data_IF_439868263543
#
_entry.id   IF_439868263543
#
_cell.length_a   1.000
_cell.length_b   1.000
_cell.length_c   1.000
_cell.angle_alpha   90.00
_cell.angle_beta   90.00
_cell.angle_gamma   90.00
#
_symmetry.space_group_name_H-M   'P 1'
#
loop_
_entity.id
_entity.type
_entity.pdbx_description
1 polymer ?
#
# COMPACT_ATOMS: atom_id res chain seq x y z
N UNK A 1 12.88 11.38 6.43
CA UNK A 1 12.89 11.97 5.25
C UNK A 1 10.99 11.75 5.28
N UNK A 2 10.43 11.29 5.76
CA UNK A 2 8.73 12.19 5.72
C UNK A 2 7.96 12.90 6.24
N UNK A 3 8.64 13.22 7.31
CA UNK A 3 8.38 15.04 7.86
C UNK A 3 8.53 16.22 6.74
N UNK A 4 9.14 15.97 6.27
CA UNK A 4 9.46 17.47 5.31
C UNK A 4 8.28 17.55 4.10
N UNK A 5 7.78 16.32 3.69
CA UNK A 5 6.53 16.55 2.79
C UNK A 5 5.20 16.09 3.69
N UNK A 6 3.91 17.06 3.01
CA UNK A 6 3.03 17.24 3.66
C UNK A 6 2.41 15.85 4.10
N UNK A 7 2.49 14.87 3.34
CA UNK A 7 2.32 13.87 3.71
C UNK A 7 2.99 12.62 4.47
N UNK A 8 2.44 12.72 6.00
CA UNK A 8 3.05 12.17 6.94
C UNK A 8 3.07 10.76 6.86
N UNK A 9 2.29 9.94 5.66
CA UNK A 9 2.06 8.58 6.06
C UNK A 9 2.90 7.75 4.55
N UNK A 10 3.51 6.94 4.88
CA UNK A 10 4.37 5.98 3.77
C UNK A 10 2.73 5.77 2.91
N UNK A 11 3.00 5.57 1.78
CA UNK A 11 1.71 4.79 0.80
C UNK A 11 2.69 4.05 0.04
N UNK A 12 3.94 4.34 -0.36
CA UNK A 12 4.32 2.95 -1.16
C UNK A 12 5.68 2.34 -0.50
N UNK A 13 5.87 1.08 -1.22
CA UNK A 13 6.47 0.00 -0.51
C UNK A 13 8.00 0.53 -0.95
N UNK A 14 8.08 1.28 -1.91
CA UNK A 14 9.41 1.59 -2.26
C UNK A 14 10.49 2.62 -1.39
N UNK A 15 9.30 3.52 -0.86
CA UNK A 15 9.81 4.15 0.34
C UNK A 15 10.86 3.96 1.10
N UNK A 16 11.97 4.82 1.09
CA UNK A 16 13.35 4.90 1.98
C UNK A 16 12.83 5.20 3.65
N UNK A 17 11.44 5.28 3.93
CA UNK A 17 11.57 5.49 5.08
C UNK A 17 10.94 4.71 6.18
N UNK A 18 11.27 4.55 7.18
CA UNK A 18 10.06 4.27 8.33
C UNK A 18 10.71 4.12 9.38
N UNK A 19 10.36 3.07 10.59
CA UNK A 19 10.82 3.08 12.03
C UNK A 19 12.20 3.06 12.12
N UNK A 20 12.90 4.28 12.57
CA UNK A 20 14.00 4.25 12.53
C UNK A 20 15.00 3.07 13.15
N UNK A 21 16.25 3.07 13.07
CA UNK A 21 16.62 1.74 13.47
C UNK A 21 17.04 1.86 14.90
N UNK A 22 16.76 2.97 15.46
CA UNK A 22 17.59 2.98 17.22
C UNK A 22 16.24 3.36 18.10
N UNK A 23 15.54 2.86 17.39
CA UNK A 23 13.68 2.36 18.42
C UNK A 23 13.99 1.12 18.64
N UNK A 24 13.13 1.26 20.03
CA UNK A 24 13.48 -0.02 20.66
C UNK A 24 12.02 -0.28 20.72
N UNK A 25 11.07 -1.40 20.08
CA UNK A 25 10.34 -1.74 20.16
C UNK A 25 9.63 -2.57 21.27
N UNK A 26 8.37 -2.65 22.18
CA UNK A 26 8.06 -4.38 22.97
C UNK A 26 8.44 -5.09 22.18
N UNK A 27 8.32 -5.88 21.09
CA UNK A 27 8.69 -6.84 20.66
C UNK A 27 10.02 -7.03 20.67
N UNK A 28 11.05 -6.18 20.58
CA UNK A 28 12.71 -6.56 20.70
C UNK A 28 12.68 -6.35 22.74
N UNK A 29 12.40 -5.87 23.30
CA UNK A 29 12.10 -5.53 24.78
C UNK A 29 11.77 -7.28 25.35
N UNK A 30 10.67 -8.01 25.18
CA UNK A 30 9.99 -9.13 25.07
C UNK A 30 10.64 -10.36 24.12
N UNK A 31 11.52 -10.21 22.82
CA UNK A 31 12.35 -11.45 22.68
C UNK A 31 13.89 -11.18 23.37
N UNK A 32 14.35 -10.14 24.01
CA UNK A 32 15.61 -10.24 24.88
C UNK A 32 14.73 -11.16 26.19
N UNK A 33 14.13 -11.41 27.09
CA UNK A 33 13.48 -11.72 28.11
C UNK A 33 12.46 -13.52 27.35
N UNK A 34 13.51 -13.77 26.12
CA UNK A 34 12.91 -15.23 26.21
C UNK A 34 11.21 -15.17 25.10
N UNK A 35 10.78 -14.18 25.40
CA UNK A 35 9.91 -15.11 24.52
C UNK A 35 9.74 -15.09 22.75
N UNK A 36 9.20 -16.22 22.43
CA UNK A 36 8.57 -15.91 20.70
C UNK A 36 7.67 -15.01 20.55
N UNK A 37 8.23 -14.49 19.40
CA UNK A 37 7.50 -13.34 18.78
C UNK A 37 7.71 -12.95 17.74
N UNK A 38 5.67 -12.66 17.15
CA UNK A 38 5.21 -13.08 15.97
C UNK A 38 4.65 -11.84 15.25
N UNK A 39 4.87 -10.91 14.54
CA UNK A 39 3.42 -10.22 13.83
C UNK A 39 2.97 -10.76 12.49
N UNK A 40 1.71 -11.04 12.69
CA UNK A 40 0.44 -11.02 11.33
C UNK A 40 -0.39 -10.21 11.19
N UNK A 41 -0.22 -9.83 9.80
CA UNK A 41 -0.80 -8.69 8.87
C UNK A 41 -0.08 -7.40 9.33
N UNK A 42 -0.51 -6.33 9.32
CA UNK A 42 0.02 -5.28 8.56
C UNK A 42 1.15 -4.73 9.50
N UNK A 43 2.03 -4.17 8.84
CA UNK A 43 3.50 -3.38 9.25
C UNK A 43 2.94 -1.87 9.36
N UNK A 44 3.71 -1.50 7.89
CA UNK A 44 3.41 0.28 7.73
C UNK A 44 4.29 1.29 8.06
N UNK A 45 5.77 0.85 8.61
CA UNK A 45 6.37 1.51 9.10
C UNK A 45 8.22 1.00 7.90
N UNK A 46 7.72 1.27 6.99
CA UNK A 46 8.71 1.54 5.76
C UNK A 46 9.09 -0.44 5.62
N UNK A 47 9.82 -0.76 4.51
CA UNK A 47 10.71 -1.77 4.26
C UNK A 47 12.27 -1.91 3.94
N UNK A 48 12.20 -1.04 3.52
CA UNK A 48 13.87 -0.56 3.00
C UNK A 48 14.61 0.64 3.24
N UNK A 49 15.86 0.73 2.58
CA UNK A 49 16.67 1.84 3.58
C UNK A 49 17.07 2.14 1.90
N UNK A 50 17.92 1.79 1.84
CA UNK A 50 19.26 2.36 0.32
C UNK A 50 18.90 1.08 -0.80
N UNK A 51 18.41 0.06 -0.65
CA UNK A 51 18.20 -1.29 -1.74
C UNK A 51 16.91 -1.39 -1.56
N UNK A 52 16.63 -2.59 -2.49
CA UNK A 52 15.27 -3.27 -2.68
C UNK A 52 15.10 -4.72 -1.54
N UNK A 53 16.66 -5.17 -1.00
CA UNK A 53 17.24 -6.16 -0.42
C UNK A 53 17.14 -6.23 1.30
N UNK A 54 17.34 -4.76 1.19
CA UNK A 54 18.26 -4.66 2.75
C UNK A 54 17.14 -4.97 3.87
N UNK A 55 15.73 -4.83 3.65
CA UNK A 55 15.11 -5.45 4.47
C UNK A 55 14.97 -4.05 6.03
N UNK A 56 15.73 -2.97 5.61
CA UNK A 56 16.03 -2.38 6.98
C UNK A 56 15.06 -1.88 7.70
N UNK A 57 13.76 -1.92 7.10
CA UNK A 57 12.48 -1.32 8.46
C UNK A 57 11.62 -2.57 8.26
N UNK A 58 11.96 -3.64 7.81
CA UNK A 58 11.11 -5.15 8.34
C UNK A 58 10.82 -5.51 9.29
N UNK A 59 10.04 -5.84 10.28
CA UNK A 59 9.67 -6.28 11.72
C UNK A 59 10.41 -6.90 11.69
N UNK A 60 11.26 -8.27 11.45
CA UNK A 60 12.06 -9.37 11.91
C UNK A 60 13.09 -8.43 12.45
N UNK A 61 13.84 -7.40 12.29
CA UNK A 61 14.05 -6.50 12.54
C UNK A 61 14.50 -5.50 14.40
N UNK A 62 12.94 -5.92 14.17
CA UNK A 62 12.45 -4.88 15.21
C UNK A 62 11.56 -5.93 16.39
N UNK A 63 12.16 -6.83 16.36
CA UNK A 63 12.19 -7.87 17.69
C UNK A 63 11.14 -8.99 16.71
N UNK A 64 10.46 -8.83 15.94
CA UNK A 64 9.79 -10.16 15.66
C UNK A 64 10.65 -11.09 14.93
N UNK A 65 10.43 -12.35 15.94
CA UNK A 65 11.15 -13.84 15.12
C UNK A 65 10.24 -14.20 13.69
N UNK A 66 9.37 -14.14 13.88
CA UNK A 66 8.06 -14.20 12.64
C UNK A 66 7.14 -13.37 12.15
N UNK A 67 7.07 -12.96 10.89
CA UNK A 67 6.09 -12.07 9.96
C UNK A 67 5.56 -13.22 8.98
N UNK A 68 4.01 -12.57 9.43
CA UNK A 68 3.39 -12.85 7.76
C UNK A 68 2.34 -12.03 7.40
N UNK A 69 2.05 -11.10 6.47
CA UNK A 69 1.19 -10.15 6.53
C UNK A 69 2.22 -9.11 5.33
N UNK A 70 1.43 -7.97 5.18
CA UNK A 70 1.93 -6.73 4.53
C UNK A 70 3.12 -5.64 4.64
N UNK A 71 3.76 -5.32 4.40
CA UNK A 71 4.95 -4.28 4.86
C UNK A 71 4.47 -2.71 5.07
N UNK A 72 3.19 -2.86 3.91
CA UNK A 72 2.92 -1.39 3.91
C UNK A 72 1.01 -1.86 4.15
N UNK A 73 0.26 -0.77 4.25
CA UNK A 73 -1.61 -0.84 3.99
C UNK A 73 -1.81 -1.59 2.95
N UNK A 74 -3.26 -2.32 3.56
CA UNK A 74 -4.50 -2.46 2.60
C UNK A 74 -4.92 -0.84 2.17
N UNK A 75 -4.92 -0.76 0.66
CA UNK A 75 -5.89 0.40 -0.03
C UNK A 75 -6.94 0.37 -1.07
N UNK A 76 -7.27 1.01 -1.43
CA UNK A 76 -8.52 0.56 -2.25
C UNK A 76 -8.07 0.16 -3.58
N UNK A 77 -6.79 0.81 -4.00
CA UNK A 77 -5.71 0.81 -5.16
C UNK A 77 -5.70 -0.94 -4.44
N UNK A 78 -5.54 -1.66 -3.87
CA UNK A 78 -5.05 -2.40 -4.02
C UNK A 78 -6.39 -3.71 -4.28
N UNK A 79 -7.49 -3.56 -4.66
CA UNK A 79 -8.60 -4.41 -5.17
C UNK A 79 -8.70 -3.45 -6.52
N UNK A 80 -9.32 -3.91 -7.44
CA UNK A 80 -10.28 -3.50 -8.36
C UNK A 80 -11.63 -2.97 -8.26
N UNK A 81 -12.15 -2.01 -8.56
CA UNK A 81 -13.68 -1.39 -8.83
C UNK A 81 -13.33 -0.63 -7.32
N UNK A 82 -12.73 -0.91 -6.02
CA UNK A 82 -12.35 -0.34 -5.24
C UNK A 82 -12.50 1.45 -4.70
N UNK A 83 -11.65 1.91 -6.20
CA UNK A 83 -11.78 3.25 -6.51
C UNK A 83 -9.91 3.23 -6.04
N UNK A 84 -10.04 4.75 -5.99
CA UNK A 84 -8.18 4.78 -5.78
C UNK A 84 -7.92 6.06 -4.65
N UNK A 85 -7.21 6.06 -4.07
CA UNK A 85 -6.91 6.86 -2.78
C UNK A 85 -5.90 7.70 -3.41
N UNK A 86 -5.31 7.67 -5.03
CA UNK A 86 -4.43 8.51 -5.28
C UNK A 86 -5.42 9.43 -6.78
N UNK A 87 -6.81 9.22 -6.72
CA UNK A 87 -7.72 9.60 -7.83
C UNK A 87 -7.53 11.37 -7.75
N UNK A 88 -7.83 11.71 -6.32
CA UNK A 88 -8.10 13.12 -6.05
C UNK A 88 -6.72 13.77 -6.70
N UNK A 89 -5.87 13.87 -6.53
CA UNK A 89 -4.26 14.04 -6.23
C UNK A 89 -4.35 14.14 -8.05
N UNK A 90 -4.41 12.95 -8.46
CA UNK A 90 -3.94 12.68 -10.18
C UNK A 90 -5.64 13.49 -11.03
N UNK A 91 -6.46 13.42 -10.30
CA UNK A 91 -7.49 14.47 -11.13
C UNK A 91 -6.93 15.98 -11.44
N UNK A 92 -6.51 16.48 -9.84
CA UNK A 92 -5.78 17.29 -10.31
C UNK A 92 -4.95 17.56 -11.00
N UNK A 93 -3.49 17.11 -10.84
CA UNK A 93 -2.73 17.22 -11.96
C UNK A 93 -3.20 16.70 -12.97
N UNK A 94 -4.05 15.67 -13.51
CA UNK A 94 -4.61 15.30 -14.96
C UNK A 94 -5.35 16.91 -15.48
N UNK A 95 -6.08 17.66 -14.82
CA UNK A 95 -6.51 18.78 -14.87
C UNK A 95 -5.77 19.88 -15.32
N UNK A 96 -4.59 19.98 -14.21
CA UNK A 96 -3.23 21.14 -14.92
C UNK A 96 -2.68 20.67 -16.14
N UNK A 97 -2.54 19.64 -17.02
CA UNK A 97 -1.98 19.13 -17.65
C UNK A 97 -2.54 19.05 -19.01
N UNK A 98 -4.14 19.16 -18.86
CA UNK A 98 -5.17 19.38 -20.10
C UNK A 98 -5.04 20.84 -19.98
N UNK A 99 -4.80 21.99 -18.90
CA UNK A 99 -5.26 23.39 -19.02
C UNK A 99 -3.53 23.80 -19.81
N UNK A 100 -2.78 23.36 -19.45
CA UNK A 100 -1.25 23.77 -20.06
C UNK A 100 -1.05 23.21 -20.88
N UNK A 101 -1.36 21.91 -21.32
CA UNK A 101 -1.54 21.88 -22.90
C UNK A 101 -2.74 22.65 -23.72
N UNK A 102 -3.80 23.14 -23.43
CA UNK A 102 -4.83 23.39 -23.98
C UNK A 102 -4.38 25.29 -24.00
N UNK A 103 -3.69 25.96 -23.19
CA UNK A 103 -3.06 27.05 -23.48
C UNK A 103 -1.91 27.19 -24.34
N UNK A 104 -1.10 25.73 -24.35
CA UNK A 104 -0.10 26.11 -25.40
C UNK A 104 -0.28 26.28 -26.62
N UNK A 105 -1.01 24.97 -26.85
CA UNK A 105 -2.29 24.93 -28.08
C UNK A 105 -2.62 26.32 -28.38
N UNK A 106 -3.70 27.12 -27.73
CA UNK A 106 -4.22 27.84 -28.39
C UNK A 106 -3.27 28.84 -28.33
N UNK A 107 -2.12 29.31 -27.48
CA UNK A 107 -1.55 30.32 -27.79
C UNK A 107 -0.47 30.31 -28.55
N UNK A 108 0.04 29.12 -29.12
CA UNK A 108 1.11 29.08 -30.51
C UNK A 108 0.06 29.28 -31.56
N UNK A 109 -1.28 29.24 -31.80
CA UNK A 109 -2.08 28.68 -32.80
C UNK A 109 -2.66 30.35 -33.09
N UNK A 110 -2.68 31.03 -31.91
CA UNK A 110 -2.72 32.82 -32.10
C UNK A 110 -1.46 33.25 -32.66
N UNK A 111 -0.38 33.00 -32.39
CA UNK A 111 1.11 33.67 -32.19
C UNK A 111 1.50 33.54 -34.07
N UNK A 112 1.13 31.66 -34.13
CA UNK A 112 1.18 31.69 -35.50
C UNK A 112 0.14 32.45 -36.74
N UNK A 113 -1.02 32.63 -36.06
CA UNK A 113 -2.11 33.25 -36.98
C UNK A 113 -1.73 34.71 -37.27
N UNK A 114 -1.23 35.22 -36.29
CA UNK A 114 -1.09 36.77 -36.35
C UNK A 114 0.30 37.29 -36.68
N UNK A 115 1.03 35.87 -36.82
CA UNK A 115 2.30 36.22 -38.24
C UNK A 115 3.82 36.92 -37.12
N UNK A 116 3.55 36.71 -35.78
CA UNK A 116 4.29 36.86 -34.99
C UNK A 116 5.44 35.68 -34.72
N UNK A 117 5.05 34.94 -34.72
CA UNK A 117 6.15 33.74 -34.83
C UNK A 117 5.69 32.66 -35.80
N UNK A 118 6.35 31.97 -36.92
CA UNK A 118 6.02 31.37 -37.93
C UNK A 118 6.41 29.86 -37.08
N UNK A 119 5.40 28.81 -36.54
CA UNK A 119 5.34 27.96 -36.10
C UNK A 119 5.15 26.54 -37.35
N UNK A 120 6.16 25.89 -37.12
CA UNK A 120 6.54 24.65 -38.46
C UNK A 120 5.31 23.27 -37.66
N UNK A 121 4.99 22.72 -37.90
CA UNK A 121 4.22 21.17 -37.52
C UNK A 121 4.83 20.26 -36.49
N UNK A 122 6.36 20.27 -36.88
CA UNK A 122 7.16 19.29 -36.03
C UNK A 122 6.94 19.53 -34.40
N UNK A 123 6.57 21.31 -34.16
CA UNK A 123 6.66 21.75 -32.84
C UNK A 123 5.53 21.39 -32.14
N UNK A 124 4.01 21.29 -32.55
CA UNK A 124 2.84 20.37 -32.51
C UNK A 124 2.70 19.33 -32.22
N UNK A 125 3.57 18.81 -32.93
CA UNK A 125 3.87 16.90 -33.11
C UNK A 125 4.51 16.73 -31.38
N UNK A 126 6.26 17.21 -31.48
CA UNK A 126 6.42 17.46 -29.99
C UNK A 126 5.78 17.88 -28.81
N UNK A 127 5.15 18.93 -29.26
CA UNK A 127 4.48 18.87 -27.78
C UNK A 127 2.92 17.85 -27.64
N UNK A 128 2.78 17.49 -28.55
CA UNK A 128 1.25 16.58 -28.20
C UNK A 128 2.24 15.08 -27.91
N UNK A 129 3.24 14.47 -28.42
CA UNK A 129 4.05 13.87 -27.79
C UNK A 129 4.21 13.80 -26.39
N UNK A 130 4.76 15.28 -25.96
CA UNK A 130 5.02 15.60 -24.06
C UNK A 130 4.52 15.23 -23.32
N UNK A 131 2.89 15.89 -24.20
CA UNK A 131 1.77 15.47 -23.09
C UNK A 131 0.82 14.18 -23.20
N UNK A 132 1.21 13.24 -24.08
CA UNK A 132 1.05 12.05 -24.26
C UNK A 132 1.84 11.05 -23.80
N UNK A 133 3.03 11.70 -23.25
CA UNK A 133 4.29 10.60 -22.63
C UNK A 133 3.72 10.80 -21.07
N UNK A 134 3.24 12.18 -20.44
CA UNK A 134 2.84 12.49 -19.48
C UNK A 134 1.74 11.81 -19.14
N UNK A 135 0.92 11.86 -19.73
CA UNK A 135 -0.58 11.44 -19.28
C UNK A 135 -0.09 9.23 -19.10
N UNK A 136 0.66 9.13 -20.33
CA UNK A 136 1.09 7.29 -20.30
C UNK A 136 2.17 7.26 -19.05
N UNK A 137 2.80 8.03 -18.17
CA UNK A 137 3.55 7.62 -16.88
C UNK A 137 2.47 7.95 -15.57
N UNK A 138 0.76 8.71 -15.78
CA UNK A 138 0.05 8.65 -15.17
C UNK A 138 -0.99 7.06 -15.05
N UNK A 139 -0.99 6.69 -16.60
CA UNK A 139 -1.31 5.61 -17.04
C UNK A 139 -0.53 4.10 -16.25
N UNK A 140 0.65 4.27 -16.82
CA UNK A 140 1.97 3.46 -15.71
C UNK A 140 1.79 2.94 -14.42
N UNK A 141 1.59 4.56 -13.73
CA UNK A 141 1.33 4.35 -12.45
C UNK A 141 0.35 3.43 -11.77
N UNK A 142 -1.14 3.89 -12.51
CA UNK A 142 -2.22 3.79 -11.97
C UNK A 142 -2.54 2.05 -12.11
N UNK A 143 -1.48 1.44 -13.41
CA UNK A 143 -1.30 0.34 -13.76
C UNK A 143 -0.63 -0.80 -13.00
N UNK A 144 0.94 -0.09 -12.52
CA UNK A 144 1.38 -1.22 -11.79
C UNK A 144 1.12 -1.15 -10.22
N UNK A 145 0.61 0.21 -9.57
CA UNK A 145 0.56 0.57 -8.41
C UNK A 145 0.02 -1.10 -7.68
N UNK A 146 -0.87 -1.51 -7.82
CA UNK A 146 -1.55 -2.84 -7.42
C UNK A 146 -0.33 -4.12 -7.24
N UNK A 147 0.41 -4.21 -8.20
CA UNK A 147 1.44 -5.04 -8.37
C UNK A 147 2.43 -4.90 -7.67
N UNK A 148 3.37 -3.22 -7.24
CA UNK A 148 4.36 -2.86 -6.89
C UNK A 148 4.24 -2.81 -5.69
N UNK A 149 2.51 -2.52 -4.76
CA UNK A 149 2.79 -1.93 -3.81
C UNK A 149 1.72 -3.14 -2.99
N UNK A 150 0.72 -4.11 -3.27
CA UNK A 150 -0.24 -4.52 -2.73
C UNK A 150 0.46 -6.46 -2.32
N UNK A 151 1.63 -6.79 -1.86
CA UNK A 151 2.12 -7.65 -1.94
C UNK A 151 2.18 -8.46 -0.49
N UNK A 152 2.17 -9.50 -0.60
CA UNK A 152 1.83 -10.55 0.86
C UNK A 152 3.63 -10.82 0.63
N UNK A 153 4.00 -10.83 2.87
CA UNK A 153 5.54 -11.75 2.55
C UNK A 153 4.94 -12.47 3.92
N UNK A 154 6.55 -13.71 3.83
CA UNK A 154 5.92 -14.23 5.04
C UNK A 154 7.88 -14.42 5.26
N UNK A 155 7.88 -13.50 6.50
CA UNK A 155 9.09 -13.02 6.74
C UNK A 155 10.26 -12.03 5.25
N UNK A 156 11.49 -12.66 4.87
CA UNK A 156 11.81 -11.99 4.43
C UNK A 156 11.67 -12.02 2.59
N UNK A 157 10.54 -12.97 2.36
CA UNK A 157 9.97 -13.52 1.14
C UNK A 157 8.62 -13.01 0.81
N UNK A 158 8.53 -12.93 -0.08
CA UNK A 158 7.02 -12.57 -1.14
C UNK A 158 6.52 -13.85 -1.34
N UNK A 159 5.60 -13.85 -0.73
CA UNK A 159 4.61 -15.46 -1.23
C UNK A 159 3.39 -15.06 -1.69
N UNK A 160 2.95 -14.10 -2.48
CA UNK A 160 2.00 -13.58 -3.08
C UNK A 160 1.85 -12.51 -3.18
N UNK A 161 1.81 -11.54 -5.19
CA UNK A 161 2.03 -10.65 -5.51
C UNK A 161 1.31 -10.25 -6.87
N UNK A 162 -0.01 -9.79 -6.88
CA UNK A 162 -0.60 -9.09 -5.84
C UNK A 162 -0.96 -9.99 -4.79
N UNK A 163 -1.47 -9.58 -3.56
CA UNK A 163 -2.02 -10.38 -2.55
C UNK A 163 -3.39 -10.96 -3.16
N UNK A 164 -4.43 -11.59 -2.38
CA UNK A 164 -5.41 -12.16 -2.77
C UNK A 164 -7.00 -11.84 -1.53
N UNK A 165 -7.31 -10.64 -1.09
CA UNK A 165 -8.31 -10.60 -0.52
C UNK A 165 -9.24 -11.12 -0.37
N UNK A 166 -9.56 -12.60 -0.96
CA UNK A 166 -10.23 -13.60 -0.31
C UNK A 166 -9.81 -14.36 0.37
N UNK A 167 -10.45 -14.60 1.70
CA UNK A 167 -10.12 -15.33 2.67
C UNK A 167 -8.53 -15.16 3.44
N UNK A 168 -8.75 -13.70 3.08
CA UNK A 168 -7.44 -13.21 3.99
C UNK A 168 -7.43 -13.49 5.51
N UNK A 169 -8.30 -12.54 6.04
CA UNK A 169 -9.18 -12.42 7.50
C UNK A 169 -8.38 -14.21 7.96
N UNK A 170 -9.40 -15.00 7.20
CA UNK A 170 -9.15 -16.56 7.37
C UNK A 170 -7.67 -17.08 7.65
N UNK A 171 -6.59 -16.65 6.74
CA UNK A 171 -5.26 -16.92 6.65
C UNK A 171 -4.76 -16.45 7.53
N UNK A 172 -4.81 -15.08 7.74
CA UNK A 172 -4.06 -14.36 9.59
C UNK A 172 -4.74 -15.10 10.69
N UNK A 173 -6.02 -15.73 10.73
CA UNK A 173 -6.83 -15.81 11.75
C UNK A 173 -5.47 -17.54 11.89
N UNK A 174 -5.96 -18.25 10.96
CA UNK A 174 -5.18 -19.55 10.82
C UNK A 174 -3.14 -19.27 11.48
N UNK A 175 -2.66 -18.42 10.74
CA UNK A 175 -1.23 -18.55 11.24
C UNK A 175 -1.09 -17.79 11.91
N UNK A 176 -2.10 -17.31 12.74
CA UNK A 176 -2.24 -16.61 14.17
C UNK A 176 -2.18 -17.96 15.55
N UNK A 177 -2.94 -18.96 15.11
CA UNK A 177 -3.33 -19.84 15.71
C UNK A 177 -1.83 -20.61 15.71
N UNK A 178 -1.71 -20.84 14.48
CA UNK A 178 -0.32 -22.13 14.25
C UNK A 178 0.60 -21.30 14.99
N UNK A 179 0.82 -20.24 14.84
CA UNK A 179 1.85 -19.60 16.05
C UNK A 179 1.65 -19.88 17.36
N UNK A 180 0.76 -19.48 17.66
CA UNK A 180 0.30 -20.06 19.36
C UNK A 180 0.50 -21.22 19.48
N UNK A 181 0.34 -22.08 18.52
CA UNK A 181 0.33 -23.78 19.01
C UNK A 181 1.73 -23.90 19.21
N UNK A 182 2.64 -23.76 17.80
CA UNK A 182 4.02 -23.94 17.90
C UNK A 182 4.69 -23.55 19.43
N UNK A 183 3.85 -22.39 19.58
CA UNK A 183 5.17 -21.83 21.03
C UNK A 183 3.99 -22.06 22.73
N UNK A 184 3.47 -22.77 22.05
CA UNK A 184 2.27 -24.05 23.38
C UNK A 184 3.65 -23.61 24.51
N UNK A 185 4.74 -24.02 24.42
CA UNK A 185 5.78 -24.38 25.88
C UNK A 185 6.60 -23.66 25.93
N UNK A 186 6.47 -22.54 25.31
CA UNK A 186 7.44 -20.91 25.91
C UNK A 186 5.97 -19.58 25.75
N UNK A 187 6.68 -18.85 26.69
CA UNK A 187 5.78 -17.47 26.22
C UNK A 187 6.35 -16.77 25.30
N UNK A 188 5.04 -16.41 25.00
CA UNK A 188 4.65 -15.65 23.41
C UNK A 188 4.05 -14.27 23.20
N UNK A 189 4.44 -13.70 22.53
CA UNK A 189 4.18 -12.48 22.27
C UNK A 189 3.55 -12.63 20.51
N UNK A 190 2.60 -12.11 20.71
CA UNK A 190 1.50 -12.24 18.97
C UNK A 190 0.50 -11.01 18.67
N UNK A 191 1.49 -10.15 18.16
CA UNK A 191 0.83 -9.09 17.75
C UNK A 191 -0.12 -8.96 16.23
N UNK A 192 -1.57 -9.11 16.15
CA UNK A 192 -2.04 -9.40 15.28
C UNK A 192 -2.54 -7.94 14.83
N UNK A 193 -2.05 -7.39 13.75
CA UNK A 193 -2.93 -6.29 13.06
C UNK A 193 -3.31 -6.63 11.94
N UNK A 194 -5.36 -6.77 11.77
CA UNK A 194 -5.65 -6.85 10.58
C UNK A 194 -5.92 -5.82 9.77
N UNK A 195 -5.83 -6.53 8.55
CA UNK A 195 -5.61 -5.46 7.36
C UNK A 195 -7.17 -4.95 7.05
N UNK A 196 -8.15 -5.59 7.67
CA UNK A 196 -9.45 -5.22 7.94
C UNK A 196 -9.43 -4.17 9.51
N UNK A 197 -10.04 -3.31 9.72
CA UNK A 197 -11.22 -2.74 8.30
C UNK A 197 -11.02 -1.52 7.46
N UNK A 198 -10.01 -1.63 7.39
CA UNK A 198 -9.10 -0.64 6.93
C UNK A 198 -9.60 -0.92 4.81
N UNK A 199 -10.10 0.23 4.39
CA UNK A 199 -9.94 0.03 2.78
C UNK A 199 -9.09 -0.67 2.21
N UNK A 200 -9.52 -0.84 0.56
CA UNK A 200 -10.34 -1.69 0.41
C UNK A 200 -10.69 -2.64 1.31
N UNK A 201 -12.44 -2.39 1.24
CA UNK A 201 -13.10 -3.46 2.50
C UNK A 201 -13.61 -4.82 1.51
N UNK A 202 -13.04 -6.22 2.22
CA UNK A 202 -13.86 -7.26 1.41
C UNK A 202 -14.30 -8.00 2.74
N UNK A 203 -15.21 -9.30 2.68
CA UNK A 203 -15.54 -10.24 3.40
C UNK A 203 -15.64 -11.80 2.67
N UNK A 204 -15.14 -12.63 3.67
CA UNK A 204 -15.98 -14.19 3.45
C UNK A 204 -16.99 -14.47 2.88
N UNK A 205 -17.59 -15.32 2.22
CA UNK A 205 -19.42 -15.26 2.03
C UNK A 205 -20.20 -15.12 2.94
N UNK A 206 -19.74 -15.85 3.55
CA UNK A 206 -20.47 -16.55 5.17
C UNK A 206 -21.06 -15.27 6.00
N UNK A 207 -20.04 -13.71 5.86
CA UNK A 207 -20.45 -12.62 6.62
C UNK A 207 -20.81 -11.57 5.47
N UNK A 208 -21.46 -11.94 4.39
CA UNK A 208 -21.37 -10.79 3.03
C UNK A 208 -23.14 -10.66 3.08
N UNK A 209 -23.33 -9.55 3.26
CA UNK A 209 -24.75 -8.91 3.86
C UNK A 209 -25.67 -9.17 5.01
N UNK A 210 -24.75 -9.60 6.31
CA UNK A 210 -25.26 -10.37 7.36
C UNK A 210 -25.70 -9.06 8.51
N UNK A 211 -25.09 -7.87 8.31
CA UNK A 211 -24.53 -6.96 9.34
C UNK A 211 -25.40 -5.66 8.88
N UNK A 212 -25.78 -5.04 10.04
CA UNK A 212 -26.34 -3.64 9.88
C UNK A 212 -25.49 -2.85 9.19
N UNK A 213 -24.67 -2.79 8.66
CA UNK A 213 -23.35 -1.39 7.81
C UNK A 213 -23.38 -1.82 7.33
N UNK A 214 -23.82 -3.02 6.06
CA UNK A 214 -22.83 -3.67 4.93
C UNK A 214 -22.17 -4.34 4.70
N UNK A 215 -21.33 -3.58 3.68
CA UNK A 215 -19.77 -4.29 3.80
C UNK A 215 -18.69 -4.03 4.61
N UNK A 216 -19.15 -2.67 5.29
CA UNK A 216 -18.22 -2.47 6.83
C UNK A 216 -18.56 -3.07 7.79
N UNK A 217 -19.92 -3.19 7.45
CA UNK A 217 -19.85 -4.20 9.00
C UNK A 217 -20.08 -5.59 9.05
N UNK A 218 -20.30 -6.17 7.93
CA UNK A 218 -19.91 -7.66 7.35
C UNK A 218 -18.31 -8.03 7.82
N UNK A 219 -17.28 -6.95 7.31
CA UNK A 219 -15.72 -6.89 7.53
C UNK A 219 -15.71 -6.96 9.13
N UNK A 220 -16.66 -6.15 10.08
CA UNK A 220 -16.24 -5.76 11.51
C UNK A 220 -16.76 -7.33 11.94
N UNK A 221 -17.69 -7.86 11.71
CA UNK A 221 -18.22 -9.24 12.12
C UNK A 221 -17.19 -10.48 11.80
N UNK A 222 -16.29 -10.04 10.53
CA UNK A 222 -15.41 -11.42 10.10
C UNK A 222 -14.37 -11.09 11.32
N UNK A 223 -13.78 -10.13 11.61
CA UNK A 223 -12.41 -9.47 12.21
C UNK A 223 -12.87 -10.06 13.59
N UNK A 224 -14.31 -9.37 14.20
CA UNK A 224 -14.79 -10.21 15.64
C UNK A 224 -14.74 -12.13 15.93
N UNK A 225 -15.05 -12.46 14.88
CA UNK A 225 -14.90 -14.02 14.47
C UNK A 225 -13.59 -14.36 14.48
N UNK A 226 -12.64 -13.82 14.07
CA UNK A 226 -11.13 -13.93 13.74
C UNK A 226 -10.77 -13.58 15.95
N UNK A 227 -11.12 -12.98 16.43
CA UNK A 227 -10.73 -12.56 17.72
C UNK A 227 -11.46 -13.95 18.06
N UNK A 228 -12.38 -14.15 18.02
CA UNK A 228 -13.15 -15.67 19.09
C UNK A 228 -12.77 -16.98 18.47
N UNK A 229 -11.54 -17.07 17.48
CA UNK A 229 -10.90 -18.22 17.09
C UNK A 229 -9.68 -18.24 17.61
N UNK A 230 -9.04 -16.92 17.72
CA UNK A 230 -7.49 -16.84 18.24
C UNK A 230 -7.41 -17.31 19.87
#
# INVERSE_FOLDING_TARGET
MASRSRVGVFIFSASSGGLPNNEITFATMLKKRGYSTGLIGKWHLGLNCENSSDHCHHPVNYGFDYFYGMPMTNLRDCIPGHGSVFLAGAAKFIRTLIQIGCITLVTATLLNYSGIIKINWKVVSYILIFFGFLFGLVFLFFWNFRYLNCFLMRNHQIIQQPFKHENLTQRMTKESVDFIRRNKYKPFLLFVSFAQVHTALYTEQRFRGKSKHGLYGDAIEEVDWSVGKI
#
